data_IF_782305307411
#
_entry.id   IF_782305307411
#
_cell.length_a   1.000
_cell.length_b   1.000
_cell.length_c   1.000
_cell.angle_alpha   90.00
_cell.angle_beta   90.00
_cell.angle_gamma   90.00
#
_symmetry.space_group_name_H-M   'P 1'
#
loop_
_entity.id
_entity.type
_entity.pdbx_description
1 polymer ?
#
# COMPACT_ATOMS: atom_id res chain seq x y z
N UNK A 1 12.53 -39.78 28.35
CA UNK A 1 13.32 -38.51 28.58
C UNK A 1 12.90 -38.42 26.94
N UNK A 2 12.37 -37.78 26.38
CA UNK A 2 12.05 -37.40 24.89
C UNK A 2 13.30 -36.63 24.59
N UNK A 3 14.48 -36.09 25.31
CA UNK A 3 15.82 -35.51 24.57
C UNK A 3 16.91 -35.91 23.39
N UNK A 4 15.99 -36.94 23.20
CA UNK A 4 16.85 -37.76 22.17
C UNK A 4 16.31 -37.67 20.52
N UNK A 5 14.93 -37.41 20.73
CA UNK A 5 14.02 -37.55 19.86
C UNK A 5 14.42 -36.04 18.72
N UNK A 6 14.16 -35.52 17.19
CA UNK A 6 14.69 -34.79 16.92
C UNK A 6 13.30 -34.43 15.58
N UNK A 7 13.17 -33.50 14.99
CA UNK A 7 12.28 -33.22 14.10
C UNK A 7 11.04 -33.50 14.66
N UNK A 8 10.04 -33.98 12.99
CA UNK A 8 8.58 -34.45 13.64
C UNK A 8 8.14 -35.50 14.82
N UNK A 9 9.28 -35.95 14.94
CA UNK A 9 9.09 -37.08 15.82
C UNK A 9 9.20 -36.55 17.81
N UNK A 10 9.70 -35.23 18.23
CA UNK A 10 9.91 -34.55 19.20
C UNK A 10 8.57 -34.02 19.27
N UNK A 11 8.03 -33.52 18.13
CA UNK A 11 7.02 -32.57 18.07
C UNK A 11 5.71 -33.79 18.82
N UNK A 12 5.94 -34.94 18.13
CA UNK A 12 4.78 -35.66 18.19
C UNK A 12 4.67 -36.33 19.59
N UNK A 13 5.97 -36.50 20.33
CA UNK A 13 6.05 -36.93 21.78
C UNK A 13 5.29 -35.43 22.25
N UNK A 14 5.96 -34.49 22.12
CA UNK A 14 5.54 -33.34 23.01
C UNK A 14 3.96 -33.21 22.72
N UNK A 15 3.52 -32.80 21.98
CA UNK A 15 2.70 -32.54 21.48
C UNK A 15 0.94 -33.46 22.36
N UNK A 16 1.71 -35.22 21.90
CA UNK A 16 0.68 -35.99 22.38
C UNK A 16 0.87 -36.12 24.17
N UNK A 17 2.14 -36.05 24.89
CA UNK A 17 2.32 -35.61 26.05
C UNK A 17 1.22 -34.41 26.59
N UNK A 18 1.18 -33.31 26.09
CA UNK A 18 1.02 -32.12 26.38
C UNK A 18 -0.98 -32.27 26.03
N UNK A 19 -1.57 -32.94 24.83
CA UNK A 19 -2.71 -32.92 25.22
C UNK A 19 -3.50 -33.77 26.22
N UNK A 20 -2.81 -35.11 26.58
CA UNK A 20 -3.49 -35.83 27.74
C UNK A 20 -3.01 -35.19 29.19
N UNK A 21 -1.88 -34.00 28.76
CA UNK A 21 -1.69 -33.81 30.37
C UNK A 21 -2.12 -33.12 31.05
N UNK A 22 -2.70 -31.59 29.62
CA UNK A 22 -3.59 -30.63 29.77
C UNK A 22 -4.98 -31.36 30.10
N UNK A 23 -5.10 -31.90 29.74
CA UNK A 23 -6.41 -32.49 29.58
C UNK A 23 -6.92 -33.38 31.25
N UNK A 24 -5.84 -33.83 31.84
CA UNK A 24 -5.76 -34.41 33.15
C UNK A 24 -5.92 -33.33 34.12
N UNK A 25 -5.29 -32.49 33.44
CA UNK A 25 -4.72 -31.12 34.79
C UNK A 25 -6.58 -30.46 34.54
N UNK A 26 -6.70 -30.23 34.00
CA UNK A 26 -8.37 -29.76 33.64
C UNK A 26 -8.88 -30.52 34.52
N UNK A 27 -9.58 -31.76 34.22
CA UNK A 27 -10.36 -33.04 34.66
C UNK A 27 -9.94 -32.83 36.29
N UNK A 28 -8.70 -32.65 37.08
CA UNK A 28 -8.55 -32.54 38.09
C UNK A 28 -8.40 -31.08 39.01
N UNK A 29 -8.31 -30.10 38.35
CA UNK A 29 -8.79 -29.07 38.27
C UNK A 29 -10.11 -28.89 39.12
N UNK A 30 -11.07 -29.67 38.36
CA UNK A 30 -12.41 -28.91 38.32
C UNK A 30 -12.98 -30.38 39.19
N UNK A 31 -12.16 -31.66 39.34
CA UNK A 31 -12.53 -32.66 40.33
C UNK A 31 -12.12 -31.83 42.17
N UNK A 32 -11.25 -30.87 42.09
CA UNK A 32 -10.29 -30.03 43.33
C UNK A 32 -11.20 -29.05 43.16
N UNK A 33 -12.10 -28.82 42.42
CA UNK A 33 -12.64 -26.89 42.04
C UNK A 33 -12.85 -26.95 43.99
N UNK A 34 -13.29 -27.08 44.84
CA UNK A 34 -13.72 -27.22 46.50
C UNK A 34 -12.41 -26.50 47.26
N UNK A 35 -11.65 -27.25 46.86
CA UNK A 35 -10.07 -27.25 47.07
C UNK A 35 -9.61 -25.86 47.21
N UNK A 36 -9.58 -25.57 45.27
CA UNK A 36 -9.17 -24.50 44.66
C UNK A 36 -10.68 -22.73 45.39
N UNK A 37 -11.87 -23.24 45.58
CA UNK A 37 -12.29 -22.09 45.99
C UNK A 37 -11.97 -21.87 47.70
N UNK A 38 -11.46 -22.68 48.45
CA UNK A 38 -11.85 -22.76 49.89
C UNK A 38 -10.44 -22.98 50.62
N UNK A 39 -9.65 -23.75 49.91
CA UNK A 39 -8.64 -23.96 50.75
C UNK A 39 -7.39 -22.99 50.62
N UNK A 40 -7.28 -23.02 48.68
CA UNK A 40 -6.30 -21.85 48.59
C UNK A 40 -6.39 -20.49 48.75
N UNK A 41 -7.67 -20.17 48.56
CA UNK A 41 -8.02 -18.74 49.23
C UNK A 41 -7.78 -18.49 50.13
N UNK A 42 -8.06 -19.67 51.44
CA UNK A 42 -7.70 -19.82 53.00
C UNK A 42 -6.15 -19.15 53.00
N UNK A 43 -5.53 -20.19 52.10
CA UNK A 43 -4.10 -20.22 52.12
C UNK A 43 -2.92 -18.68 52.01
N UNK A 44 -3.84 -17.98 50.89
CA UNK A 44 -3.42 -17.13 50.37
C UNK A 44 -3.87 -15.69 50.98
N UNK A 45 -4.79 -15.89 52.10
CA UNK A 45 -5.24 -15.02 52.78
C UNK A 45 -4.60 -14.97 54.07
N UNK A 46 -3.78 -16.17 54.63
CA UNK A 46 -2.72 -16.70 55.59
C UNK A 46 -1.79 -15.72 55.06
N UNK A 47 -1.03 -15.25 54.29
CA UNK A 47 -0.07 -14.62 53.48
C UNK A 47 1.28 -15.70 52.76
N UNK A 48 0.39 -17.06 52.87
CA UNK A 48 1.56 -17.79 51.68
C UNK A 48 0.89 -17.77 50.21
N UNK A 49 2.08 -17.24 49.94
CA UNK A 49 1.66 -16.34 47.90
C UNK A 49 1.98 -17.82 47.49
N UNK A 50 3.08 -18.63 47.47
CA UNK A 50 2.99 -19.84 46.78
C UNK A 50 2.16 -20.96 46.82
N UNK A 51 0.98 -21.05 47.08
CA UNK A 51 0.15 -21.58 46.75
C UNK A 51 -0.72 -21.18 45.35
N UNK A 52 -0.41 -22.09 44.65
CA UNK A 52 -1.36 -21.97 43.55
C UNK A 52 -2.83 -22.91 43.32
N UNK A 53 -3.62 -22.74 42.48
CA UNK A 53 -4.60 -23.73 42.26
C UNK A 53 -4.10 -25.05 41.04
N UNK A 54 -4.55 -25.75 41.75
CA UNK A 54 -4.08 -27.11 40.79
C UNK A 54 -3.63 -27.17 39.21
N UNK A 55 -4.61 -26.25 38.61
CA UNK A 55 -4.23 -26.31 37.07
C UNK A 55 -3.04 -25.32 37.01
N UNK A 56 -2.60 -24.35 38.03
CA UNK A 56 -1.38 -23.54 37.81
C UNK A 56 -0.08 -24.15 37.96
N UNK A 57 -0.80 -25.10 39.66
CA UNK A 57 0.83 -26.22 39.34
C UNK A 57 0.95 -26.83 38.91
N UNK A 58 -0.08 -27.06 38.00
CA UNK A 58 0.54 -28.37 36.78
C UNK A 58 1.07 -27.88 35.73
N UNK A 59 0.45 -26.58 35.20
CA UNK A 59 1.51 -26.05 34.37
C UNK A 59 2.73 -25.64 34.65
N UNK A 60 3.16 -24.51 35.92
CA UNK A 60 4.73 -24.74 36.51
C UNK A 60 5.18 -25.74 36.40
N UNK A 61 4.92 -26.68 36.80
CA UNK A 61 5.74 -28.74 36.47
C UNK A 61 5.99 -28.79 35.33
N UNK A 62 4.60 -28.39 34.46
CA UNK A 62 5.08 -28.59 33.02
C UNK A 62 6.05 -27.76 32.53
N UNK A 63 6.13 -26.86 32.66
CA UNK A 63 7.40 -25.45 32.55
C UNK A 63 8.68 -26.36 32.86
N UNK A 64 8.78 -26.56 34.13
CA UNK A 64 9.94 -27.11 34.67
C UNK A 64 10.30 -27.98 34.10
N UNK A 65 9.67 -29.55 34.06
CA UNK A 65 9.93 -30.85 33.75
C UNK A 65 10.25 -31.17 32.21
N UNK A 66 9.33 -30.58 31.23
CA UNK A 66 8.66 -31.15 29.94
C UNK A 66 9.87 -29.71 29.26
N UNK A 67 9.20 -28.35 29.44
CA UNK A 67 9.29 -27.42 28.46
C UNK A 67 10.59 -26.89 28.75
N UNK A 68 11.01 -26.44 30.02
CA UNK A 68 12.52 -26.14 29.96
C UNK A 68 13.60 -27.15 29.28
N UNK A 69 13.43 -28.39 29.39
CA UNK A 69 14.63 -29.15 28.47
C UNK A 69 14.66 -29.71 27.21
N UNK A 70 13.10 -29.05 27.15
CA UNK A 70 12.89 -29.78 25.33
C UNK A 70 12.82 -28.33 24.47
N UNK A 71 12.53 -27.62 25.28
CA UNK A 71 11.84 -26.13 24.62
C UNK A 71 12.48 -25.39 23.20
N UNK A 72 14.09 -25.82 23.27
CA UNK A 72 14.75 -25.70 22.15
C UNK A 72 14.58 -26.28 20.77
N UNK A 73 14.60 -27.78 21.11
CA UNK A 73 14.52 -28.47 20.13
C UNK A 73 13.07 -28.67 19.48
N UNK A 74 12.22 -28.59 20.57
CA UNK A 74 10.25 -28.51 20.18
C UNK A 74 10.35 -27.02 18.80
N UNK A 75 10.77 -25.97 20.12
CA UNK A 75 10.81 -24.38 19.00
C UNK A 75 11.84 -24.44 17.46
N UNK A 76 12.60 -24.94 17.19
CA UNK A 76 13.61 -25.48 16.26
C UNK A 76 13.01 -26.25 15.00
N UNK A 77 12.42 -27.74 15.77
CA UNK A 77 11.56 -28.35 14.95
C UNK A 77 10.65 -27.83 14.12
N UNK A 78 9.66 -26.96 14.92
CA UNK A 78 8.49 -26.21 14.65
C UNK A 78 8.76 -25.38 13.48
N UNK A 79 10.17 -24.91 13.58
CA UNK A 79 10.27 -23.52 12.14
C UNK A 79 11.12 -24.40 11.42
N UNK A 80 11.51 -25.25 11.35
CA UNK A 80 12.09 -26.61 10.09
C UNK A 80 11.14 -26.43 9.69
N UNK A 81 9.43 -27.45 10.20
CA UNK A 81 8.32 -27.64 9.37
C UNK A 81 7.92 -26.53 8.84
N UNK A 82 8.02 -25.16 9.33
CA UNK A 82 7.25 -23.69 8.85
C UNK A 82 8.21 -23.19 7.61
N UNK A 83 9.20 -23.87 7.82
CA UNK A 83 10.32 -23.77 6.49
C UNK A 83 10.02 -24.59 5.13
N UNK A 84 10.09 -25.59 6.04
CA UNK A 84 9.18 -26.65 4.55
C UNK A 84 8.26 -26.51 3.95
N UNK A 85 7.18 -25.91 4.85
CA UNK A 85 6.30 -25.46 4.32
C UNK A 85 5.75 -24.04 3.05
N UNK A 86 6.92 -23.18 3.41
CA UNK A 86 7.04 -22.27 2.49
C UNK A 86 8.08 -22.93 1.39
N UNK A 87 8.43 -23.76 1.92
CA UNK A 87 9.41 -24.75 0.09
C UNK A 87 7.66 -25.46 -0.65
N UNK A 88 6.95 -24.97 -0.30
CA UNK A 88 5.67 -26.17 -1.18
C UNK A 88 5.74 -27.45 -0.28
N UNK A 89 6.49 -27.78 0.87
CA UNK A 89 5.84 -29.10 1.02
C UNK A 89 4.97 -28.97 2.11
N UNK A 90 4.37 -30.65 2.16
CA UNK A 90 3.24 -31.13 2.88
C UNK A 90 3.35 -31.29 4.51
N UNK A 91 3.16 -30.31 5.06
CA UNK A 91 3.27 -30.11 7.19
C UNK A 91 2.17 -30.83 7.76
N UNK A 92 2.22 -31.49 8.91
CA UNK A 92 1.47 -31.54 9.89
C UNK A 92 1.47 -30.44 10.50
N UNK A 93 0.26 -29.16 10.10
CA UNK A 93 -0.03 -27.85 11.10
C UNK A 93 -0.51 -28.39 12.14
N UNK A 94 -1.16 -29.43 12.62
CA UNK A 94 -1.48 -29.44 13.66
C UNK A 94 -0.69 -30.18 15.15
N UNK A 95 0.71 -30.40 14.34
CA UNK A 95 1.90 -30.59 15.66
C UNK A 95 2.33 -29.04 15.82
N UNK A 96 2.22 -28.14 15.07
CA UNK A 96 2.74 -26.82 15.01
C UNK A 96 1.64 -26.10 16.16
N UNK A 97 0.46 -26.13 15.54
CA UNK A 97 -1.16 -25.76 16.80
C UNK A 97 -0.93 -26.19 18.17
N UNK A 98 -0.11 -27.56 18.04
CA UNK A 98 -0.62 -28.28 19.59
C UNK A 98 0.84 -27.55 20.51
N UNK A 99 1.81 -27.29 19.79
CA UNK A 99 2.92 -26.77 20.43
C UNK A 99 2.60 -25.01 20.70
N UNK A 100 1.99 -24.32 19.67
CA UNK A 100 2.01 -23.21 19.98
C UNK A 100 0.89 -23.12 20.89
N UNK A 101 -0.21 -23.97 21.17
CA UNK A 101 -1.20 -23.93 22.34
C UNK A 101 -0.86 -23.85 23.85
N UNK A 102 0.42 -25.08 23.82
CA UNK A 102 1.08 -25.34 24.93
C UNK A 102 2.09 -23.75 25.18
N UNK A 103 2.78 -23.53 24.30
CA UNK A 103 3.53 -22.35 24.57
C UNK A 103 3.00 -20.83 25.06
N UNK A 104 1.37 -20.99 24.58
CA UNK A 104 0.38 -20.03 24.95
C UNK A 104 -0.35 -19.72 26.05
N UNK A 105 -0.49 -21.49 26.64
CA UNK A 105 -1.00 -22.00 27.83
C UNK A 105 -0.06 -22.06 28.96
N UNK A 106 1.01 -21.96 29.02
CA UNK A 106 2.23 -21.68 29.86
C UNK A 106 2.39 -20.26 30.34
N UNK A 107 2.15 -19.17 29.66
CA UNK A 107 2.18 -17.94 29.93
C UNK A 107 1.70 -17.44 31.55
N UNK A 108 1.98 -17.74 32.38
CA UNK A 108 1.66 -16.96 33.68
C UNK A 108 2.79 -15.97 34.34
N UNK A 109 2.34 -14.72 35.09
CA UNK A 109 2.90 -14.03 35.60
C UNK A 109 2.79 -14.04 37.33
N UNK A 110 3.58 -14.27 37.64
CA UNK A 110 3.70 -14.12 39.59
C UNK A 110 3.09 -12.42 39.89
N UNK A 111 2.17 -11.49 39.49
CA UNK A 111 2.16 -10.04 39.39
C UNK A 111 1.43 -9.97 40.40
N UNK A 112 2.02 -10.18 42.05
CA UNK A 112 1.72 -10.08 42.97
C UNK A 112 0.29 -8.24 43.48
N UNK A 113 -0.05 -7.51 42.25
CA UNK A 113 -0.33 -6.06 42.72
C UNK A 113 -1.65 -6.03 42.12
N UNK A 114 -2.34 -6.82 41.56
CA UNK A 114 -4.11 -6.10 41.27
C UNK A 114 -4.77 -7.65 41.60
N UNK A 115 -5.29 -7.62 42.84
CA UNK A 115 -6.79 -7.97 43.09
C UNK A 115 -7.31 -9.54 42.39
N UNK A 116 -7.57 -10.44 42.87
CA UNK A 116 -8.23 -12.04 42.97
C UNK A 116 -8.81 -12.02 41.24
N UNK A 117 -8.08 -12.49 40.59
CA UNK A 117 -8.70 -12.95 39.49
C UNK A 117 -7.05 -13.18 38.22
N UNK A 118 -6.79 -14.33 38.18
CA UNK A 118 -5.55 -14.44 37.35
C UNK A 118 -5.99 -13.62 36.04
N UNK A 119 -5.59 -12.91 35.73
CA UNK A 119 -5.50 -11.68 34.68
C UNK A 119 -5.16 -12.62 33.28
N UNK A 120 -5.99 -13.31 32.45
CA UNK A 120 -5.24 -13.41 31.23
C UNK A 120 -4.35 -13.96 31.16
N UNK A 121 -3.76 -15.31 29.80
CA UNK A 121 -2.33 -15.81 29.77
C UNK A 121 -1.71 -14.51 29.45
N UNK A 122 -0.16 -14.22 29.92
CA UNK A 122 0.70 -13.44 29.77
C UNK A 122 1.20 -14.67 28.45
N UNK A 123 1.41 -13.49 26.97
CA UNK A 123 2.03 -14.51 25.41
C UNK A 123 3.41 -14.61 26.25
N UNK A 124 4.18 -13.97 27.10
CA UNK A 124 5.59 -14.10 27.49
C UNK A 124 6.64 -15.32 27.13
N UNK A 125 5.95 -16.41 27.10
CA UNK A 125 6.49 -17.20 27.00
C UNK A 125 6.48 -17.95 25.52
N UNK A 126 5.54 -17.60 25.17
CA UNK A 126 5.34 -17.63 23.49
C UNK A 126 6.29 -16.48 22.72
N UNK A 127 6.06 -15.47 23.41
CA UNK A 127 6.90 -14.30 22.75
C UNK A 127 8.50 -14.60 22.79
N UNK A 128 8.76 -15.09 23.88
CA UNK A 128 10.09 -14.99 23.91
C UNK A 128 11.07 -15.93 23.70
N UNK A 129 9.99 -17.60 23.08
CA UNK A 129 11.30 -18.98 23.19
C UNK A 129 10.25 -19.06 21.45
N UNK A 130 9.48 -18.62 20.82
CA UNK A 130 9.03 -18.84 19.84
C UNK A 130 8.60 -17.82 18.63
N UNK A 131 7.88 -16.76 18.99
CA UNK A 131 8.15 -15.33 18.14
C UNK A 131 8.88 -14.73 18.12
N UNK A 132 10.00 -14.69 18.47
CA UNK A 132 11.14 -13.67 18.56
C UNK A 132 12.36 -15.09 17.71
N UNK A 133 12.45 -15.88 17.92
CA UNK A 133 13.04 -17.00 16.86
C UNK A 133 12.35 -17.11 15.55
N UNK A 134 11.06 -17.23 15.53
CA UNK A 134 10.22 -16.97 13.99
C UNK A 134 9.93 -16.11 13.73
N UNK A 135 10.18 -14.71 13.51
CA UNK A 135 10.58 -13.71 12.97
C UNK A 135 11.46 -12.98 12.84
N UNK A 136 12.82 -13.61 13.60
CA UNK A 136 14.31 -13.76 12.76
C UNK A 136 14.81 -14.90 12.03
N UNK A 137 13.87 -16.08 12.07
CA UNK A 137 14.50 -16.86 10.61
C UNK A 137 13.16 -16.87 9.83
N UNK A 138 12.19 -16.00 9.29
CA UNK A 138 11.44 -15.39 8.43
C UNK A 138 12.22 -14.24 7.42
N UNK A 139 12.76 -13.42 8.30
CA UNK A 139 13.61 -12.24 8.15
C UNK A 139 14.51 -12.97 6.97
N UNK A 140 15.71 -13.92 7.78
CA UNK A 140 16.34 -14.58 7.03
C UNK A 140 16.26 -15.18 5.36
N UNK A 141 14.89 -15.83 5.96
CA UNK A 141 14.64 -16.29 4.65
C UNK A 141 14.00 -16.04 3.25
N UNK A 142 13.34 -14.59 3.91
CA UNK A 142 12.88 -13.60 2.95
C UNK A 142 13.98 -12.76 2.29
N UNK A 143 15.24 -12.44 2.88
CA UNK A 143 16.09 -11.57 2.91
C UNK A 143 16.96 -12.67 2.01
N UNK A 144 16.99 -13.93 1.70
CA UNK A 144 18.03 -14.94 0.69
C UNK A 144 16.76 -15.06 -0.57
N UNK A 145 15.54 -15.31 -0.53
CA UNK A 145 14.50 -15.46 -1.59
C UNK A 145 14.45 -14.30 -2.53
N UNK A 146 14.35 -13.60 -1.56
CA UNK A 146 14.62 -11.83 -2.41
C UNK A 146 15.99 -12.01 -3.35
N UNK A 147 17.19 -11.77 -2.85
CA UNK A 147 18.10 -11.99 -3.28
C UNK A 147 18.33 -12.96 -4.61
N UNK A 148 17.96 -14.20 -4.57
CA UNK A 148 18.13 -15.18 -4.94
C UNK A 148 16.71 -15.07 -6.49
N UNK A 149 15.49 -14.54 -6.36
CA UNK A 149 14.82 -14.10 -7.25
C UNK A 149 14.98 -13.60 -7.71
N UNK A 150 15.70 -12.18 -7.95
CA UNK A 150 15.95 -10.74 -8.06
C UNK A 150 17.02 -11.07 -9.03
N UNK A 151 17.63 -12.06 -9.12
CA UNK A 151 18.93 -12.45 -10.05
C UNK A 151 17.97 -13.24 -11.29
N UNK A 152 17.36 -13.77 -10.73
CA UNK A 152 16.72 -15.15 -12.42
C UNK A 152 15.63 -14.45 -13.11
N UNK A 153 15.12 -13.37 -12.29
CA UNK A 153 13.22 -13.32 -12.59
C UNK A 153 13.26 -11.30 -12.87
N UNK A 154 12.38 -11.36 -13.15
CA UNK A 154 11.61 -10.20 -13.68
C UNK A 154 11.11 -9.17 -12.48
N UNK A 155 12.02 -8.01 -12.21
CA UNK A 155 11.01 -7.40 -10.97
C UNK A 155 9.19 -7.57 -10.89
N UNK A 156 8.47 -7.31 -12.22
CA UNK A 156 6.93 -7.49 -12.28
C UNK A 156 7.12 -9.29 -11.60
N UNK A 157 7.80 -9.52 -12.19
CA UNK A 157 7.25 -10.91 -11.48
C UNK A 157 7.22 -11.37 -9.43
N UNK A 158 8.40 -10.67 -9.34
CA UNK A 158 8.86 -10.51 -8.28
C UNK A 158 7.99 -10.20 -7.19
N UNK A 159 7.49 -9.07 -7.81
CA UNK A 159 5.97 -8.45 -6.52
C UNK A 159 4.97 -9.02 -7.06
N UNK A 160 4.29 -10.03 -7.88
CA UNK A 160 3.45 -11.24 -8.10
C UNK A 160 3.57 -12.01 -6.84
N UNK A 161 4.80 -11.89 -6.59
CA UNK A 161 5.64 -13.51 -5.46
C UNK A 161 5.58 -12.74 -4.11
N UNK A 162 5.91 -11.53 -3.94
CA UNK A 162 5.90 -10.79 -2.64
C UNK A 162 4.73 -10.91 -2.53
N UNK A 163 3.27 -10.18 -3.29
CA UNK A 163 1.90 -9.95 -2.63
C UNK A 163 1.15 -11.71 -2.65
N UNK A 164 2.17 -12.79 -3.14
CA UNK A 164 1.25 -14.57 -2.58
C UNK A 164 1.90 -14.00 -1.47
N UNK A 165 3.49 -13.93 -1.43
CA UNK A 165 3.85 -14.49 0.33
C UNK A 165 3.66 -13.77 1.46
N UNK A 166 3.05 -12.58 0.87
CA UNK A 166 2.49 -11.41 2.11
C UNK A 166 0.84 -12.60 1.97
N UNK A 167 0.43 -13.07 1.39
CA UNK A 167 -1.29 -13.82 2.06
C UNK A 167 -0.67 -15.12 2.52
N UNK A 168 0.02 -15.44 1.76
CA UNK A 168 0.78 -17.21 2.64
C UNK A 168 0.77 -16.70 4.24
N UNK A 169 1.84 -15.70 4.44
CA UNK A 169 2.04 -15.36 5.99
C UNK A 169 0.96 -14.70 6.57
N UNK A 170 -0.22 -14.56 6.20
CA UNK A 170 -1.31 -14.06 7.05
C UNK A 170 -2.18 -15.18 7.40
N UNK A 171 -2.21 -16.19 6.19
CA UNK A 171 -3.06 -17.23 6.19
C UNK A 171 -2.41 -18.51 7.09
N UNK A 172 -0.72 -18.29 7.39
CA UNK A 172 -0.04 -19.26 7.79
C UNK A 172 -0.39 -18.71 9.79
N UNK A 173 -0.45 -17.21 9.72
CA UNK A 173 -0.95 -17.14 11.32
C UNK A 173 -1.97 -17.20 11.70
N UNK A 174 -3.33 -17.64 10.75
CA UNK A 174 -4.33 -17.32 11.08
C UNK A 174 -4.68 -19.12 10.67
N UNK A 175 -4.38 -20.08 10.46
CA UNK A 175 -4.08 -21.08 10.45
C UNK A 175 -3.34 -21.63 11.73
N UNK A 176 -2.47 -21.15 12.50
CA UNK A 176 -1.43 -21.99 13.47
C UNK A 176 -0.99 -21.45 14.41
N UNK A 177 -0.65 -20.06 14.57
CA UNK A 177 -0.21 -18.96 15.26
C UNK A 177 -0.70 -17.96 16.02
N UNK A 178 -0.02 -17.62 17.40
CA UNK A 178 -0.95 -16.74 17.68
C UNK A 178 -1.50 -15.24 17.20
N UNK A 179 -2.48 -14.50 16.98
CA UNK A 179 -2.97 -13.70 16.13
C UNK A 179 -2.38 -12.13 16.66
N UNK A 180 -1.91 -11.99 18.11
CA UNK A 180 -0.85 -11.01 17.96
C UNK A 180 0.49 -11.17 17.31
N UNK A 181 1.16 -12.22 16.48
CA UNK A 181 1.94 -12.20 15.47
C UNK A 181 1.97 -11.50 14.11
N UNK A 182 0.88 -11.45 13.85
CA UNK A 182 0.37 -10.93 12.42
C UNK A 182 0.75 -9.41 12.24
N UNK A 183 0.49 -8.67 13.06
CA UNK A 183 1.33 -7.26 13.12
C UNK A 183 2.42 -7.01 13.10
N UNK A 184 3.18 -8.20 13.69
CA UNK A 184 5.09 -7.91 13.67
C UNK A 184 5.47 -8.28 12.46
N UNK A 185 4.93 -9.60 12.34
CA UNK A 185 5.15 -10.58 11.18
C UNK A 185 5.13 -9.61 9.49
N UNK A 186 3.69 -9.38 9.36
CA UNK A 186 3.90 -8.79 8.28
C UNK A 186 4.71 -7.25 8.01
N UNK A 187 4.68 -6.48 9.18
CA UNK A 187 5.42 -5.54 9.18
C UNK A 187 7.12 -5.66 9.05
N UNK A 188 7.17 -7.31 9.32
CA UNK A 188 8.70 -7.82 9.30
C UNK A 188 9.25 -7.77 7.68
N UNK A 189 8.36 -8.18 7.11
CA UNK A 189 8.23 -9.08 5.59
C UNK A 189 8.00 -8.01 4.53
N UNK A 190 7.24 -6.85 4.99
CA UNK A 190 7.27 -6.07 4.05
C UNK A 190 8.30 -5.30 4.47
N UNK A 191 8.87 -4.89 5.02
CA UNK A 191 10.77 -4.30 5.17
C UNK A 191 11.30 -5.02 4.40
N UNK A 192 11.53 -6.17 4.98
CA UNK A 192 12.53 -7.28 3.75
C UNK A 192 12.24 -7.24 2.44
N UNK A 193 10.87 -7.45 2.14
CA UNK A 193 10.58 -8.19 0.67
C UNK A 193 10.34 -6.47 -0.66
N UNK A 194 9.96 -5.48 0.12
CA UNK A 194 9.49 -4.10 -0.02
C UNK A 194 10.20 -3.14 0.18
N UNK A 195 10.43 -3.05 1.49
CA UNK A 195 11.27 -1.65 1.65
C UNK A 195 12.82 -1.40 1.45
N UNK A 196 13.54 -2.60 1.67
CA UNK A 196 15.18 -2.99 1.69
C UNK A 196 15.42 -3.26 -0.22
N UNK A 197 14.21 -3.19 -1.33
CA UNK A 197 13.99 -3.53 -2.35
C UNK A 197 13.57 -2.08 -3.24
N UNK A 198 13.21 -1.24 -2.44
CA UNK A 198 12.64 0.18 -2.93
C UNK A 198 13.52 0.79 -4.52
N UNK A 199 14.39 0.66 -4.17
CA UNK A 199 15.38 1.40 -5.35
C UNK A 199 15.46 0.37 -6.62
N UNK A 200 15.18 -0.93 -6.58
CA UNK A 200 15.19 -1.60 -7.69
C UNK A 200 13.46 -1.67 -8.47
N UNK A 201 12.50 -1.40 -7.24
CA UNK A 201 11.07 -0.95 -7.82
C UNK A 201 10.73 -0.06 -7.98
N UNK A 202 11.45 1.70 -7.56
CA UNK A 202 11.58 2.24 -8.26
C UNK A 202 11.79 2.53 -9.62
N UNK A 203 13.37 2.02 -10.25
CA UNK A 203 13.90 2.10 -11.35
C UNK A 203 12.77 1.20 -12.47
N UNK A 204 12.49 0.08 -11.43
CA UNK A 204 10.98 -1.14 -12.59
C UNK A 204 9.84 0.26 -12.85
N UNK A 205 9.67 0.90 -11.88
CA UNK A 205 8.19 1.45 -12.13
C UNK A 205 8.63 2.45 -13.71
N UNK A 206 9.83 3.67 -13.50
CA UNK A 206 10.27 3.81 -14.50
C UNK A 206 9.66 3.29 -15.72
N UNK A 207 10.43 2.02 -16.18
CA UNK A 207 9.98 1.20 -17.16
C UNK A 207 8.70 0.68 -17.77
N UNK A 208 7.47 0.54 -16.26
CA UNK A 208 6.65 -0.04 -16.66
C UNK A 208 5.56 1.40 -16.78
N UNK A 209 6.37 2.60 -16.46
CA UNK A 209 5.41 4.12 -16.95
C UNK A 209 5.47 4.27 -18.16
N UNK A 210 6.94 3.81 -18.83
CA UNK A 210 7.32 4.08 -20.08
C UNK A 210 6.63 3.18 -21.14
N UNK A 211 6.37 2.07 -20.67
CA UNK A 211 5.74 0.75 -21.36
C UNK A 211 4.38 0.92 -21.32
N UNK A 212 3.54 1.47 -20.79
CA UNK A 212 2.06 1.69 -20.77
C UNK A 212 1.42 0.26 -19.82
N UNK A 213 2.42 -0.57 -19.13
CA UNK A 213 2.18 -1.74 -18.14
C UNK A 213 1.17 -1.08 -16.91
N UNK A 214 0.18 -0.26 -17.11
CA UNK A 214 -0.70 -0.10 -15.97
C UNK A 214 -1.29 -1.34 -14.49
N UNK A 215 -1.55 -2.42 -15.25
CA UNK A 215 -1.66 -3.42 -14.24
C UNK A 215 -1.09 -3.81 -13.52
N UNK A 216 0.26 -3.70 -13.80
CA UNK A 216 1.97 -4.17 -13.08
C UNK A 216 2.30 -2.70 -12.18
N UNK A 217 1.77 -1.36 -12.60
CA UNK A 217 1.76 -0.06 -11.81
C UNK A 217 0.86 0.04 -10.72
N UNK A 218 -0.36 -1.04 -10.84
CA UNK A 218 -1.35 -0.83 -10.17
C UNK A 218 -0.91 -1.80 -8.68
N UNK A 219 -0.66 -3.22 -9.40
CA UNK A 219 0.45 -3.91 -7.78
C UNK A 219 1.53 -3.42 -7.11
N UNK A 220 1.94 -2.85 -8.55
CA UNK A 220 3.68 -1.74 -7.48
C UNK A 220 3.11 -0.92 -7.16
N UNK A 221 2.27 -0.51 -6.93
CA UNK A 221 1.26 0.84 -6.22
C UNK A 221 1.06 0.18 -4.89
N UNK A 222 0.10 -0.62 -4.70
CA UNK A 222 -0.44 -1.56 -3.89
C UNK A 222 0.33 -1.85 -2.63
N UNK A 223 1.24 -2.19 -3.34
CA UNK A 223 2.72 -3.15 -2.58
C UNK A 223 3.53 -1.61 -1.68
N UNK A 224 3.89 -0.75 -2.23
CA UNK A 224 4.46 0.79 -1.99
C UNK A 224 3.83 1.43 -0.77
N UNK A 225 2.46 1.50 -1.31
CA UNK A 225 1.59 2.04 -0.47
C UNK A 225 1.53 1.36 1.31
N UNK A 226 2.18 0.06 1.24
CA UNK A 226 2.27 -0.32 2.47
C UNK A 226 3.33 0.13 3.09
N UNK A 227 4.16 0.82 2.67
CA UNK A 227 5.87 1.03 3.62
C UNK A 227 5.67 3.00 3.76
N UNK A 228 5.20 3.22 4.98
CA UNK A 228 5.16 4.59 5.44
C UNK A 228 6.17 5.17 4.72
N UNK A 229 6.08 6.84 4.03
CA UNK A 229 6.31 7.28 3.20
C UNK A 229 7.59 6.61 1.86
N UNK A 230 7.03 5.76 1.30
CA UNK A 230 7.27 5.13 0.16
C UNK A 230 6.74 5.95 -1.29
N UNK A 231 5.69 6.09 -0.51
CA UNK A 231 4.47 6.68 -1.74
C UNK A 231 5.48 7.88 -2.69
N UNK A 232 5.89 8.75 -1.83
CA UNK A 232 6.32 10.23 -1.67
C UNK A 232 7.38 10.26 -3.30
N UNK A 233 8.39 9.08 -3.03
CA UNK A 233 9.18 8.93 -4.19
C UNK A 233 8.48 8.40 -5.62
N UNK A 234 7.45 7.82 -5.23
CA UNK A 234 6.86 7.25 -6.73
C UNK A 234 5.88 8.22 -7.03
N UNK A 235 5.40 9.20 -6.76
CA UNK A 235 4.96 10.68 -6.81
C UNK A 235 5.75 11.42 -7.99
N UNK A 236 6.89 11.69 -7.34
CA UNK A 236 8.08 12.30 -7.84
C UNK A 236 8.48 11.86 -9.36
N UNK A 237 8.48 10.62 -9.36
CA UNK A 237 8.55 9.74 -10.59
C UNK A 237 7.88 9.69 -11.20
N UNK A 238 6.52 9.59 -10.96
CA UNK A 238 5.01 10.01 -11.69
C UNK A 238 4.98 11.31 -12.51
N UNK A 239 5.21 12.55 -11.54
CA UNK A 239 5.63 14.20 -11.85
C UNK A 239 6.08 14.19 -12.85
N UNK A 240 7.78 13.54 -12.84
CA UNK A 240 8.63 13.88 -14.04
C UNK A 240 8.18 13.43 -15.68
N UNK A 241 7.88 11.83 -15.07
CA UNK A 241 7.60 11.10 -16.43
C UNK A 241 6.38 11.97 -17.19
N UNK A 242 5.22 12.54 -16.77
CA UNK A 242 4.09 13.13 -17.10
C UNK A 242 5.10 14.71 -17.74
N UNK A 243 5.65 14.94 -16.93
CA UNK A 243 6.55 16.29 -17.47
C UNK A 243 7.42 15.72 -18.58
N UNK A 244 8.27 14.80 -18.76
CA UNK A 244 8.88 14.04 -19.55
C UNK A 244 8.12 14.26 -21.12
N UNK A 245 7.30 13.29 -20.70
CA UNK A 245 6.02 13.14 -21.75
C UNK A 245 5.13 13.83 -22.70
N UNK A 246 5.39 15.06 -21.46
CA UNK A 246 4.69 15.98 -22.52
C UNK A 246 5.39 16.79 -22.84
N UNK A 247 6.44 17.14 -22.76
CA UNK A 247 7.18 18.24 -23.24
C UNK A 247 7.85 17.39 -25.00
N UNK A 248 8.09 16.07 -24.65
CA UNK A 248 8.28 15.22 -26.01
C UNK A 248 7.11 15.15 -26.77
N UNK A 249 5.76 15.29 -26.33
CA UNK A 249 4.69 15.09 -27.22
C UNK A 249 4.25 16.42 -27.83
N UNK A 250 4.71 17.34 -27.27
CA UNK A 250 4.56 18.78 -27.82
C UNK A 250 5.58 19.10 -28.91
N UNK A 251 6.77 18.69 -28.56
CA UNK A 251 7.95 18.99 -29.01
C UNK A 251 7.69 18.13 -30.55
N UNK A 252 7.24 16.97 -30.61
CA UNK A 252 6.82 16.52 -31.86
C UNK A 252 5.87 17.20 -32.72
N UNK A 253 4.42 17.77 -31.93
CA UNK A 253 3.64 18.12 -33.03
C UNK A 253 3.95 19.86 -33.25
N UNK A 254 5.32 20.59 -32.69
CA UNK A 254 5.96 21.76 -32.54
C UNK A 254 5.58 22.73 -33.72
N UNK A 255 6.22 22.05 -34.76
CA UNK A 255 5.99 22.46 -36.29
C UNK A 255 4.85 22.72 -36.43
N UNK A 256 3.60 22.30 -36.34
CA UNK A 256 2.18 22.46 -36.59
C UNK A 256 0.91 22.97 -35.29
N UNK A 257 1.82 22.92 -34.29
CA UNK A 257 1.32 23.18 -33.39
C UNK A 257 1.38 24.51 -32.53
N UNK A 258 2.57 25.40 -33.30
CA UNK A 258 3.04 26.87 -33.04
C UNK A 258 1.60 27.87 -33.90
N UNK A 259 0.82 27.60 -35.06
CA UNK A 259 0.32 27.81 -35.76
C UNK A 259 -1.11 27.69 -35.38
N UNK A 260 -1.15 26.44 -35.51
CA UNK A 260 -2.71 25.60 -35.23
C UNK A 260 -2.89 25.50 -33.84
N UNK A 261 -4.16 26.45 -32.93
CA UNK A 261 -4.51 26.06 -31.47
C UNK A 261 -5.27 25.11 -31.62
N UNK A 262 -5.88 24.39 -32.26
CA UNK A 262 -6.26 23.16 -31.83
C UNK A 262 -5.24 21.97 -31.65
N UNK A 263 -4.65 21.91 -32.61
CA UNK A 263 -3.60 20.73 -32.30
C UNK A 263 -2.81 20.69 -31.61
N UNK A 264 -2.55 21.80 -30.43
CA UNK A 264 -1.96 22.67 -29.36
C UNK A 264 -2.67 21.99 -28.37
N UNK A 265 -3.92 22.21 -28.35
CA UNK A 265 -5.06 22.53 -27.35
C UNK A 265 -5.28 20.77 -27.28
N UNK A 266 -5.44 20.55 -28.25
CA UNK A 266 -6.38 18.61 -28.10
C UNK A 266 -5.20 17.85 -28.15
N UNK A 267 -3.84 18.37 -27.93
CA UNK A 267 -2.49 17.61 -27.06
C UNK A 267 -2.60 17.64 -26.05
N UNK A 268 -2.83 18.81 -25.84
CA UNK A 268 -2.69 18.89 -23.99
C UNK A 268 -3.76 17.70 -23.44
N UNK A 269 -4.53 18.75 -23.75
CA UNK A 269 -5.99 17.72 -23.36
C UNK A 269 -6.38 16.17 -23.28
N UNK A 270 -5.26 15.41 -24.68
CA UNK A 270 -5.25 14.07 -24.58
C UNK A 270 -4.32 13.53 -23.72
N UNK A 271 -3.11 14.48 -22.95
CA UNK A 271 -2.29 13.75 -22.41
C UNK A 271 -2.61 13.70 -20.59
N UNK A 272 -3.37 14.67 -20.51
CA UNK A 272 -4.00 15.82 -19.32
C UNK A 272 -5.51 13.86 -19.00
N UNK A 273 -6.16 13.50 -20.16
CA UNK A 273 -6.52 12.50 -19.75
C UNK A 273 -6.30 11.36 -19.97
N UNK A 274 -5.34 11.12 -20.40
CA UNK A 274 -4.43 9.83 -20.92
C UNK A 274 -3.84 9.42 -19.30
N UNK A 275 -2.90 10.37 -18.64
CA UNK A 275 -2.38 10.27 -17.26
C UNK A 275 -3.76 10.42 -16.03
N UNK A 276 -4.70 11.16 -16.29
CA UNK A 276 -5.93 11.20 -15.31
C UNK A 276 -6.46 9.84 -14.97
N UNK A 277 -6.55 8.76 -16.44
CA UNK A 277 -7.10 7.85 -16.49
C UNK A 277 -6.27 6.53 -15.99
N UNK A 278 -4.65 7.10 -16.04
CA UNK A 278 -3.48 6.01 -15.42
C UNK A 278 -4.05 6.25 -13.82
N UNK A 279 -4.07 7.68 -12.97
CA UNK A 279 -3.85 7.89 -11.83
C UNK A 279 -5.23 7.33 -10.97
N UNK A 280 -6.10 7.52 -12.10
CA UNK A 280 -7.24 6.73 -11.48
C UNK A 280 -7.24 5.32 -10.93
N UNK A 281 -6.99 4.77 -12.19
CA UNK A 281 -7.13 2.83 -12.07
C UNK A 281 -5.98 2.35 -11.69
N UNK A 282 -4.65 2.99 -11.93
CA UNK A 282 -2.95 2.44 -11.04
C UNK A 282 -3.08 2.31 -9.85
N UNK A 283 -3.49 4.14 -9.55
CA UNK A 283 -3.29 4.90 -8.06
C UNK A 283 -4.33 4.76 -7.64
N UNK A 284 -5.60 4.43 -7.77
CA UNK A 284 -6.51 4.44 -7.13
C UNK A 284 -7.51 5.91 -6.56
N UNK A 285 -6.65 6.45 -7.60
CA UNK A 285 -7.26 8.40 -7.55
C UNK A 285 -7.00 8.73 -6.21
N UNK A 286 -5.79 8.27 -5.85
CA UNK A 286 -5.23 9.02 -4.55
C UNK A 286 -4.33 10.72 -4.91
N UNK A 287 -5.23 11.17 -3.73
CA UNK A 287 -5.13 12.95 -4.33
C UNK A 287 -3.32 13.26 -4.27
N UNK A 288 -2.47 12.88 -3.92
CA UNK A 288 -1.08 12.84 -3.97
C UNK A 288 -0.89 12.83 -5.32
N UNK A 289 -0.95 11.71 -6.04
CA UNK A 289 -0.60 11.26 -7.65
C UNK A 289 -1.76 12.87 -8.23
N UNK A 290 -2.89 12.32 -8.48
CA UNK A 290 -3.51 13.57 -8.55
C UNK A 290 -2.88 15.03 -8.32
N UNK A 291 -2.30 15.57 -7.86
CA UNK A 291 -1.61 17.20 -7.36
C UNK A 291 -0.02 16.47 -8.27
N UNK A 292 0.45 15.38 -8.11
CA UNK A 292 1.99 14.94 -8.98
C UNK A 292 1.49 15.40 -10.44
N UNK A 293 0.51 15.11 -10.67
CA UNK A 293 0.11 15.38 -12.41
C UNK A 293 -0.32 16.77 -12.50
N UNK A 294 -0.99 16.97 -11.83
CA UNK A 294 -1.63 18.56 -11.68
C UNK A 294 -0.29 19.81 -11.79
N UNK A 295 0.51 19.21 -10.76
CA UNK A 295 2.16 20.05 -11.12
C UNK A 295 2.80 19.87 -12.16
N UNK A 296 3.08 18.53 -12.29
CA UNK A 296 3.66 17.84 -13.94
C UNK A 296 2.77 18.78 -15.35
N UNK A 297 1.51 18.97 -15.31
CA UNK A 297 0.56 19.80 -16.20
C UNK A 297 1.19 21.30 -16.14
N UNK A 298 0.94 21.79 -14.96
CA UNK A 298 1.56 23.10 -14.66
C UNK A 298 2.97 22.99 -15.28
N UNK A 299 3.73 22.58 -15.02
CA UNK A 299 5.07 22.73 -15.45
C UNK A 299 5.34 23.12 -17.02
N UNK A 300 4.62 21.75 -17.62
CA UNK A 300 5.14 21.40 -19.35
C UNK A 300 3.78 22.62 -19.94
N UNK A 301 3.00 22.69 -19.19
CA UNK A 301 1.91 23.92 -20.45
C UNK A 301 2.68 25.06 -20.28
N UNK A 302 3.39 25.65 -18.99
CA UNK A 302 3.84 26.46 -19.01
C UNK A 302 5.35 27.00 -19.72
N UNK A 303 5.86 25.80 -19.71
CA UNK A 303 7.46 25.76 -20.08
C UNK A 303 7.63 24.61 -20.60
N UNK A 304 7.28 24.41 -22.56
CA UNK A 304 7.61 23.65 -23.38
C UNK A 304 8.06 24.49 -24.70
N UNK A 305 8.62 24.18 -25.52
CA UNK A 305 9.09 23.92 -26.98
C UNK A 305 8.41 25.66 -27.93
N UNK A 306 6.86 25.34 -27.53
CA UNK A 306 6.33 26.16 -28.10
C UNK A 306 6.49 27.66 -27.16
N UNK A 307 6.51 27.80 -26.03
CA UNK A 307 7.19 28.84 -25.17
C UNK A 307 8.55 29.39 -25.45
N UNK A 308 9.18 28.61 -25.71
CA UNK A 308 10.83 28.50 -25.40
C UNK A 308 10.92 29.40 -27.64
N UNK A 309 10.47 28.88 -28.05
CA UNK A 309 10.64 29.19 -29.49
C UNK A 309 9.77 30.39 -29.57
N UNK A 310 9.11 31.02 -29.24
CA UNK A 310 8.36 32.24 -29.39
C UNK A 310 9.06 33.32 -28.23
N UNK A 311 9.78 32.33 -27.25
CA UNK A 311 10.83 33.61 -26.49
C UNK A 311 10.13 34.27 -25.40
N UNK A 312 8.86 33.28 -25.19
CA UNK A 312 7.43 34.14 -24.30
C UNK A 312 6.78 33.38 -23.85
N UNK A 313 6.83 32.86 -22.32
CA UNK A 313 5.67 31.94 -21.36
C UNK A 313 3.88 32.13 -22.05
N UNK A 314 4.08 33.32 -22.93
CA UNK A 314 2.49 34.00 -23.49
C UNK A 314 1.69 33.18 -24.38
N UNK A 315 2.53 32.51 -25.14
CA UNK A 315 2.41 31.63 -25.97
C UNK A 315 1.22 30.52 -26.11
N UNK A 316 1.08 29.72 -24.91
CA UNK A 316 0.15 28.75 -24.42
C UNK A 316 -1.05 29.67 -23.95
N UNK A 317 -1.26 30.59 -23.22
CA UNK A 317 -2.40 31.61 -23.56
C UNK A 317 -3.14 32.15 -24.28
N UNK A 318 -2.15 32.72 -25.10
CA UNK A 318 -2.51 33.20 -26.50
C UNK A 318 -3.23 32.13 -27.92
N UNK A 319 -2.63 30.61 -27.44
CA UNK A 319 -3.35 29.80 -28.07
C UNK A 319 -4.74 28.94 -27.99
N UNK A 320 -4.76 29.32 -26.44
CA UNK A 320 -5.76 28.90 -25.53
C UNK A 320 -7.21 29.98 -26.52
N UNK A 321 -6.66 30.85 -26.27
CA UNK A 321 -7.69 32.09 -26.32
C UNK A 321 -8.07 32.02 -27.60
N UNK A 322 -7.30 31.45 -28.87
CA UNK A 322 -7.27 31.59 -29.95
C UNK A 322 -8.23 30.42 -30.46
N UNK A 323 -8.29 29.36 -30.04
CA UNK A 323 -8.71 27.99 -29.90
C UNK A 323 -10.27 28.46 -29.49
N UNK A 324 -10.42 29.22 -28.30
CA UNK A 324 -11.60 29.59 -28.08
C UNK A 324 -12.63 30.31 -29.14
N UNK A 325 -11.66 31.35 -29.93
CA UNK A 325 -12.31 32.23 -30.75
C UNK A 325 -12.66 31.44 -31.93
N UNK A 326 -11.98 30.27 -32.35
CA UNK A 326 -12.46 29.50 -33.34
C UNK A 326 -13.40 28.13 -33.19
N UNK A 327 -13.48 28.39 -31.68
CA UNK A 327 -15.11 27.34 -31.75
C UNK A 327 -16.18 28.12 -31.56
N UNK A 328 -16.23 29.41 -31.24
CA UNK A 328 -17.24 30.04 -30.88
C UNK A 328 -17.78 31.10 -32.18
N UNK A 329 -16.56 30.93 -33.25
CA UNK A 329 -16.98 31.55 -34.92
C UNK A 329 -18.37 31.17 -35.60
N UNK A 330 -19.05 31.79 -35.96
CA UNK A 330 -19.98 31.55 -36.81
C UNK A 330 -19.22 30.67 -38.41
N UNK A 331 -20.21 29.61 -38.39
CA UNK A 331 -19.18 28.69 -39.75
C UNK A 331 -17.91 27.20 -38.97
N UNK A 332 -17.97 27.36 -37.94
CA UNK A 332 -17.37 26.20 -37.30
C UNK A 332 -18.70 25.17 -37.54
N UNK A 333 -18.80 24.63 -38.63
CA UNK A 333 -19.57 23.78 -39.00
C UNK A 333 -19.17 22.08 -38.53
N UNK A 334 -18.41 22.08 -37.34
CA UNK A 334 -17.50 20.36 -37.00
C UNK A 334 -18.18 19.68 -35.86
N UNK A 335 -18.35 20.54 -35.35
CA UNK A 335 -18.96 20.39 -34.00
C UNK A 335 -20.58 20.45 -33.45
N UNK A 336 -21.16 19.27 -33.09
CA UNK A 336 -22.50 19.02 -32.57
C UNK A 336 -22.86 20.29 -31.20
N UNK A 337 -23.89 20.58 -31.28
CA UNK A 337 -23.61 21.17 -29.83
C UNK A 337 -23.67 20.34 -28.71
N UNK A 338 -23.47 19.46 -27.98
CA UNK A 338 -23.33 18.84 -27.14
C UNK A 338 -21.71 18.71 -27.15
N UNK A 339 -21.28 18.23 -28.16
CA UNK A 339 -19.93 18.00 -27.90
C UNK A 339 -18.54 19.71 -27.77
N UNK A 340 -19.63 20.76 -27.91
CA UNK A 340 -19.11 22.31 -27.83
C UNK A 340 -19.48 22.42 -26.17
N UNK A 341 -20.04 21.99 -25.28
CA UNK A 341 -19.95 22.12 -23.89
C UNK A 341 -19.09 21.22 -23.34
N UNK A 342 -18.91 19.84 -24.00
CA UNK A 342 -17.81 19.18 -23.83
C UNK A 342 -16.33 19.84 -23.40
N UNK A 343 -16.34 20.38 -25.10
CA UNK A 343 -14.89 21.72 -25.19
C UNK A 343 -15.17 22.31 -24.11
N UNK A 344 -15.76 23.05 -23.81
CA UNK A 344 -15.77 24.28 -22.77
C UNK A 344 -15.09 23.93 -21.63
N UNK A 345 -15.33 22.53 -21.07
CA UNK A 345 -15.29 21.82 -19.66
C UNK A 345 -13.63 21.45 -20.30
N UNK A 346 -13.06 21.23 -21.46
CA UNK A 346 -11.98 21.19 -21.48
C UNK A 346 -10.91 21.61 -21.67
N UNK A 347 -11.55 23.30 -21.71
CA UNK A 347 -10.75 24.41 -22.12
C UNK A 347 -10.73 24.42 -20.59
N UNK A 348 -11.48 24.95 -19.56
CA UNK A 348 -11.19 24.38 -18.01
C UNK A 348 -10.59 24.12 -17.85
N UNK A 349 -9.86 23.20 -17.85
CA UNK A 349 -9.14 22.07 -17.36
C UNK A 349 -7.81 22.73 -18.54
N UNK A 350 -7.58 23.04 -19.27
CA UNK A 350 -6.09 23.87 -19.53
C UNK A 350 -5.95 25.17 -19.04
N UNK A 351 -6.67 25.79 -19.23
CA UNK A 351 -7.34 27.22 -18.53
C UNK A 351 -6.32 27.22 -16.84
N UNK A 352 -6.89 26.23 -16.38
CA UNK A 352 -6.31 25.66 -14.24
C UNK A 352 -5.25 25.87 -14.50
N UNK A 353 -4.06 25.41 -15.96
CA UNK A 353 -2.54 25.23 -15.63
C UNK A 353 -2.26 26.52 -15.65
N UNK A 354 -2.99 27.18 -16.40
CA UNK A 354 -2.24 28.55 -17.39
C UNK A 354 -1.83 29.11 -16.00
N UNK A 355 -0.07 30.05 -15.59
CA UNK A 355 0.07 31.07 -14.73
C UNK A 355 -0.32 32.18 -15.35
N UNK A 356 -0.19 33.11 -16.25
CA UNK A 356 -0.42 33.87 -16.89
C UNK A 356 -1.94 34.55 -17.43
N UNK A 357 -2.41 34.02 -16.36
CA UNK A 357 -4.13 34.00 -16.61
C UNK A 357 -4.76 35.59 -17.27
N UNK A 358 -3.75 36.71 -16.91
CA UNK A 358 -3.81 38.16 -17.78
C UNK A 358 -3.59 38.61 -18.76
N UNK A 359 -2.85 37.37 -19.26
CA UNK A 359 -2.41 37.47 -20.74
C UNK A 359 -3.51 36.84 -21.55
N UNK A 360 -4.19 35.83 -21.08
CA UNK A 360 -5.35 34.46 -21.71
C UNK A 360 -6.30 36.00 -21.88
N UNK A 361 -6.65 36.33 -20.99
CA UNK A 361 -7.96 37.64 -20.36
C UNK A 361 -7.59 38.91 -21.65
N UNK A 362 -6.41 39.18 -21.77
CA UNK A 362 -6.41 40.26 -23.00
C UNK A 362 -6.71 39.75 -24.20
N UNK A 363 -5.97 38.79 -24.57
CA UNK A 363 -6.23 37.99 -25.56
C UNK A 363 -7.49 37.61 -26.24
N UNK A 364 -8.43 36.74 -25.19
CA UNK A 364 -9.75 36.20 -24.97
C UNK A 364 -10.46 37.57 -25.17
N UNK A 365 -10.56 38.68 -24.74
CA UNK A 365 -11.30 40.28 -24.73
C UNK A 365 -10.91 41.03 -25.42
N UNK A 366 -10.28 40.74 -26.35
CA UNK A 366 -9.80 41.00 -27.63
C UNK A 366 -10.54 40.58 -28.61
N UNK A 367 -10.32 39.23 -28.62
CA UNK A 367 -11.03 38.02 -30.14
C UNK A 367 -12.96 38.33 -29.52
N UNK A 368 -13.31 38.85 -28.19
CA UNK A 368 -14.53 38.55 -27.95
C UNK A 368 -14.75 39.70 -28.95
N UNK A 369 -14.41 41.41 -28.15
CA UNK A 369 -14.86 42.10 -28.84
C UNK A 369 -14.89 42.22 -29.95
N UNK A 370 -14.42 41.72 -30.93
CA UNK A 370 -13.77 41.61 -32.70
C UNK A 370 -15.29 40.67 -33.04
N UNK A 371 -15.47 39.51 -32.53
CA UNK A 371 -16.72 38.79 -32.53
C UNK A 371 -18.22 39.66 -32.28
N UNK A 372 -18.14 39.64 -31.54
CA UNK A 372 -19.31 40.67 -31.27
C UNK A 372 -19.57 42.35 -31.95
N UNK A 373 -18.52 42.85 -32.31
CA UNK A 373 -18.24 43.91 -33.22
C UNK A 373 -18.93 43.37 -34.57
N UNK A 374 -18.10 42.61 -34.80
CA UNK A 374 -18.46 41.62 -36.61
C UNK A 374 -19.54 41.06 -36.27
N UNK A 375 -20.39 40.59 -35.43
CA UNK A 375 -21.47 39.86 -35.40
C UNK A 375 -21.04 38.01 -35.73
N UNK A 376 -19.80 37.81 -35.86
CA UNK A 376 -19.15 36.70 -35.79
C UNK A 376 -19.37 35.43 -35.19
N UNK A 377 -19.88 35.65 -33.84
CA UNK A 377 -20.66 34.72 -33.08
C UNK A 377 -21.19 33.82 -33.55
N UNK A 378 -21.42 32.44 -32.94
CA UNK A 378 -21.59 31.49 -33.35
C UNK A 378 -23.46 31.48 -32.52
N UNK A 379 -22.94 31.55 -31.24
CA UNK A 379 -25.04 31.87 -30.93
C UNK A 379 -23.99 32.76 -29.67
N UNK A 380 -25.28 33.66 -29.01
CA UNK A 380 -25.05 34.02 -28.10
C UNK A 380 -25.13 33.82 -26.55
N UNK A 381 -26.13 32.30 -26.57
CA UNK A 381 -25.68 31.57 -25.68
C UNK A 381 -24.45 31.02 -25.27
N UNK A 382 -23.51 30.74 -26.23
CA UNK A 382 -22.65 29.91 -25.94
C UNK A 382 -21.32 30.81 -25.41
N UNK A 383 -21.31 32.45 -25.56
CA UNK A 383 -20.41 33.04 -25.23
C UNK A 383 -20.77 33.42 -24.20
N UNK A 384 -22.23 33.13 -23.59
CA UNK A 384 -22.70 33.50 -21.85
C UNK A 384 -21.94 32.35 -21.00
N UNK A 385 -22.31 30.76 -21.78
CA UNK A 385 -21.89 29.87 -21.17
C UNK A 385 -20.39 30.04 -21.00
N UNK A 386 -19.59 30.15 -22.01
CA UNK A 386 -17.90 30.19 -21.53
C UNK A 386 -17.08 31.29 -20.95
N UNK A 387 -18.10 32.67 -21.17
CA UNK A 387 -17.75 33.62 -19.71
C UNK A 387 -18.39 33.44 -18.53
N UNK A 388 -19.32 32.35 -18.30
CA UNK A 388 -19.84 31.81 -17.09
C UNK A 388 -19.02 31.50 -16.40
N UNK A 389 -18.00 29.87 -17.06
CA UNK A 389 -17.25 29.27 -16.88
C UNK A 389 -15.83 29.97 -16.39
N UNK A 390 -15.52 30.67 -17.54
CA UNK A 390 -14.22 31.68 -16.75
C UNK A 390 -14.45 32.59 -15.98
N UNK A 391 -15.28 33.04 -15.61
CA UNK A 391 -15.99 33.79 -14.48
C UNK A 391 -15.69 32.51 -12.96
N UNK A 392 -16.49 31.90 -13.04
CA UNK A 392 -15.95 30.99 -11.78
C UNK A 392 -14.83 30.70 -11.33
N UNK A 393 -13.96 30.08 -12.75
CA UNK A 393 -12.52 29.50 -12.52
C UNK A 393 -11.52 30.91 -11.95
N UNK A 394 -12.00 32.17 -12.60
CA UNK A 394 -10.95 33.28 -12.02
C UNK A 394 -11.55 33.92 -10.40
N UNK A 395 -12.76 33.44 -10.23
CA UNK A 395 -13.18 34.39 -9.00
C UNK A 395 -12.61 33.40 -8.07
N UNK A 396 -12.68 31.67 -8.09
CA UNK A 396 -12.28 31.13 -7.25
C UNK A 396 -10.27 30.92 -7.21
N UNK A 397 -9.95 31.77 -8.28
CA UNK A 397 -8.35 31.70 -8.29
C UNK A 397 -7.89 32.91 -7.51
N UNK A 398 -8.75 33.71 -6.40
CA UNK A 398 -8.94 35.14 -6.26
C UNK A 398 -9.13 35.07 -4.54
#
# INVERSE_FOLDING_TARGET
SGTDLQGEDVLRFYTNRWEKYQFSSKVMNDFCSYINRHWVQREYNSGRKDVYDIYTMAMDTWQKVVFQPLHKQVTHACLDLIKSERNNEIINTRLISGVIQSYVALGFTEDGTNNNQMTAPTLTIYKDFFEVQFILDTEQFYRLEAATFLVHNSVTEYLKKVAQRLDEEVHRVQSYLHPSTLSFLIKKVEEVLIRDQLDVIYTEAKILLRDERYQDLALLFRLVNRITNATNELKKIVENHVYEMGIHTIERVSGTAINDPKVYIETVIDIHKKFLKLVQESFNGEQGFTAALDKACGKFINNNVVTQTAGSTTKSPELLARYCDALLRKGSKAVEETDLEEKFNQIMIVFNYIEDKDVFQKFYGKMLAKRLVGQLSASDDYEESMISKLKVNIFISI
#
